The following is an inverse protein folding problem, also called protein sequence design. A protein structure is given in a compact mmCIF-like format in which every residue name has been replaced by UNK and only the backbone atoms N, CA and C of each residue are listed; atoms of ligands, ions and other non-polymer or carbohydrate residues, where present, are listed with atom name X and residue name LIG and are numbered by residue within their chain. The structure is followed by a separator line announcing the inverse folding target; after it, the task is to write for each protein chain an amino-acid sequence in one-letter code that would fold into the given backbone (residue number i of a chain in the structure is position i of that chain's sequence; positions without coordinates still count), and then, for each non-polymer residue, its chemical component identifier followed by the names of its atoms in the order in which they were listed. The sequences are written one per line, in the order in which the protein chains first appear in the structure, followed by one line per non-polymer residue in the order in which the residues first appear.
data_IF_849965755592
#
_entry.id   IF_849965755592
#
_cell.length_a   1.000
_cell.length_b   1.000
_cell.length_c   1.000
_cell.angle_alpha   90.00
_cell.angle_beta   90.00
_cell.angle_gamma   90.00
#
_symmetry.space_group_name_H-M   'P 1'
#
loop_
_entity.id
_entity.type
_entity.pdbx_description
1 polymer ?
#
# COMPACT_ATOMS: atom_id res chain seq x y z
N UNK A 1 12.26 -0.80 -1.48
CA UNK A 1 12.29 -1.53 0.18
C UNK A 1 10.70 -1.97 0.51
N UNK A 2 9.60 -1.28 0.49
CA UNK A 2 8.32 -1.32 1.14
C UNK A 2 7.81 -2.71 -0.02
N UNK A 3 8.12 -2.39 -1.00
CA UNK A 3 7.31 -4.21 -1.52
C UNK A 3 8.11 -5.15 -1.19
N UNK A 4 9.11 -5.33 -0.55
CA UNK A 4 9.36 -6.60 -0.55
C UNK A 4 9.24 -7.03 1.17
N UNK A 5 8.66 -5.65 2.19
CA UNK A 5 8.63 -5.83 3.54
C UNK A 5 7.35 -6.69 3.44
N UNK A 6 7.98 -7.88 4.59
CA UNK A 6 7.24 -8.94 4.80
C UNK A 6 5.82 -8.28 5.49
N UNK A 7 4.51 -8.77 5.47
CA UNK A 7 3.59 -7.98 6.78
C UNK A 7 3.87 -8.21 8.11
N UNK A 8 3.26 -7.17 8.66
CA UNK A 8 4.01 -7.06 10.31
C UNK A 8 2.85 -8.61 10.23
N UNK A 9 3.73 -9.40 11.82
CA UNK A 9 2.67 -10.80 12.49
C UNK A 9 1.63 -9.91 13.27
N UNK A 10 0.24 -10.47 12.88
CA UNK A 10 -0.47 -9.48 13.74
C UNK A 10 -0.54 -10.21 15.50
N UNK A 11 -1.09 -9.38 16.64
CA UNK A 11 -1.49 -10.03 17.77
C UNK A 11 -2.56 -10.95 17.72
N UNK A 12 -3.52 -10.96 17.27
CA UNK A 12 -4.41 -11.84 16.87
C UNK A 12 -5.31 -11.77 15.57
N UNK A 13 -6.02 -12.53 15.37
CA UNK A 13 -6.72 -12.76 13.99
C UNK A 13 -8.36 -13.16 14.22
N UNK A 14 -8.70 -12.26 13.64
CA UNK A 14 -10.42 -11.93 14.02
C UNK A 14 -10.89 -12.60 12.71
N UNK A 15 -12.14 -13.54 12.77
CA UNK A 15 -12.45 -13.95 11.67
C UNK A 15 -14.03 -13.30 11.50
N UNK A 16 -14.23 -13.37 10.42
CA UNK A 16 -16.10 -12.99 9.48
C UNK A 16 -16.12 -14.01 8.85
N UNK A 17 -17.30 -14.72 9.00
CA UNK A 17 -17.54 -16.14 7.61
C UNK A 17 -18.97 -15.39 7.41
N UNK A 18 -19.50 -14.30 6.37
CA UNK A 18 -20.53 -14.04 5.97
C UNK A 18 -21.65 -15.29 5.84
N UNK A 19 -22.75 -15.29 6.39
CA UNK A 19 -23.85 -16.65 6.85
C UNK A 19 -24.77 -16.08 5.53
N UNK A 20 -25.49 -17.62 6.07
CA UNK A 20 -26.93 -17.57 4.83
C UNK A 20 -27.53 -16.35 4.67
N UNK A 21 -27.99 -15.79 3.75
CA UNK A 21 -28.44 -14.88 3.08
C UNK A 21 -27.97 -13.55 2.70
N UNK A 22 -26.50 -13.57 2.14
CA UNK A 22 -25.63 -13.22 1.28
C UNK A 22 -25.53 -13.45 0.04
N UNK A 23 -25.95 -14.98 -0.06
CA UNK A 23 -25.72 -15.17 -1.13
C UNK A 23 -26.83 -15.88 -2.12
N UNK A 24 -27.65 -15.21 -1.87
CA UNK A 24 -29.56 -15.40 -2.27
C UNK A 24 -30.04 -14.21 -2.91
N UNK A 25 -29.40 -12.77 -2.88
CA UNK A 25 -29.84 -11.58 -3.15
C UNK A 25 -28.82 -11.05 -4.11
N UNK A 26 -28.76 -11.22 -5.40
CA UNK A 26 -27.58 -10.72 -6.13
C UNK A 26 -27.79 -9.23 -6.87
N UNK A 27 -29.25 -8.84 -6.63
CA UNK A 27 -29.43 -6.91 -6.91
C UNK A 27 -29.67 -6.57 -5.44
N UNK A 28 -29.37 -6.82 -4.25
CA UNK A 28 -29.21 -6.38 -3.33
C UNK A 28 -28.44 -5.49 -2.72
N UNK A 29 -28.56 -4.22 -2.87
CA UNK A 29 -26.94 -3.05 -2.03
C UNK A 29 -27.08 -3.76 -0.47
N UNK A 30 -25.94 -3.89 -0.02
CA UNK A 30 -25.49 -3.97 1.43
C UNK A 30 -24.62 -2.92 1.49
N UNK A 31 -24.83 -2.38 3.19
CA UNK A 31 -23.76 -1.61 3.71
C UNK A 31 -22.95 -2.54 4.57
N UNK A 32 -21.73 -2.65 4.09
CA UNK A 32 -20.45 -3.42 4.10
C UNK A 32 -19.81 -3.69 5.66
N UNK A 33 -20.10 -2.07 6.08
CA UNK A 33 -19.66 -1.45 7.36
C UNK A 33 -20.51 -2.03 8.38
N UNK A 34 -21.62 -1.55 8.37
CA UNK A 34 -23.44 -1.92 9.03
C UNK A 34 -23.29 -3.51 9.41
N UNK A 35 -23.07 -4.17 8.20
CA UNK A 35 -23.81 -5.39 8.43
C UNK A 35 -22.70 -6.63 8.41
N UNK A 36 -20.94 -6.41 8.31
CA UNK A 36 -20.30 -7.32 8.46
C UNK A 36 -19.19 -6.43 9.57
N UNK A 37 -18.17 -5.33 9.20
CA UNK A 37 -17.16 -4.83 9.63
C UNK A 37 -17.72 -4.25 11.22
N UNK A 38 -18.35 -3.73 11.45
CA UNK A 38 -18.23 -3.12 12.70
C UNK A 38 -18.39 -3.56 13.83
N UNK A 39 -18.97 -5.32 13.83
CA UNK A 39 -18.75 -5.91 15.00
C UNK A 39 -17.20 -6.17 15.52
N UNK A 40 -16.47 -6.13 14.77
CA UNK A 40 -14.63 -5.74 14.36
C UNK A 40 -13.59 -5.10 14.21
N UNK A 41 -14.43 -3.89 14.27
CA UNK A 41 -14.03 -2.20 14.15
C UNK A 41 -14.35 -1.38 15.28
N UNK A 42 -13.31 -1.38 15.76
CA UNK A 42 -13.51 -0.42 16.88
C UNK A 42 -13.69 1.02 16.63
N UNK A 43 -13.95 1.83 17.08
CA UNK A 43 -13.50 3.23 16.54
C UNK A 43 -13.46 4.27 18.46
N UNK A 44 -12.63 5.18 17.98
CA UNK A 44 -12.61 6.18 19.47
C UNK A 44 -11.83 7.32 19.11
N UNK A 45 -12.21 8.25 20.02
CA UNK A 45 -11.29 9.84 19.91
C UNK A 45 -9.59 9.70 19.79
N UNK A 46 -8.98 10.10 18.95
CA UNK A 46 -8.09 10.47 19.66
C UNK A 46 -7.67 12.19 19.83
N UNK A 47 -7.14 12.10 21.17
CA UNK A 47 -7.36 13.65 21.61
C UNK A 47 -5.85 14.24 20.32
N UNK A 48 -5.19 13.90 20.79
CA UNK A 48 -3.88 14.90 19.97
C UNK A 48 -4.09 15.05 18.44
N UNK A 49 -5.09 14.13 17.63
CA UNK A 49 -5.15 14.58 16.42
C UNK A 49 -6.68 15.36 16.20
N UNK A 50 -7.16 15.56 17.75
CA UNK A 50 -8.95 15.66 17.62
C UNK A 50 -9.38 15.56 16.57
N UNK A 51 -9.78 14.26 16.31
CA UNK A 51 -10.24 13.23 15.45
C UNK A 51 -10.55 11.87 15.80
N UNK A 52 -11.75 11.17 15.26
CA UNK A 52 -12.45 10.03 15.90
C UNK A 52 -11.61 9.34 14.76
N UNK A 53 -11.49 8.14 15.00
CA UNK A 53 -10.58 7.31 14.54
C UNK A 53 -11.25 5.90 14.13
N UNK A 54 -10.61 4.75 13.58
CA UNK A 54 -11.04 3.36 13.76
C UNK A 54 -9.94 2.32 13.75
N UNK A 55 -9.99 1.14 14.22
CA UNK A 55 -9.13 0.36 14.22
C UNK A 55 -9.67 -1.18 14.39
N UNK A 56 -9.16 -2.28 14.09
CA UNK A 56 -9.56 -3.52 13.76
C UNK A 56 -9.65 -4.07 15.69
N UNK A 57 -10.63 -5.02 16.30
CA UNK A 57 -10.68 -5.06 16.97
C UNK A 57 -9.78 -5.21 18.51
N UNK A 58 -9.67 -4.61 19.49
CA UNK A 58 -8.53 -5.03 20.38
C UNK A 58 -7.24 -4.56 20.31
N UNK A 59 -7.10 -3.55 19.06
CA UNK A 59 -5.69 -2.48 18.72
C UNK A 59 -5.25 -2.92 17.22
N UNK A 60 -4.79 -1.81 16.68
CA UNK A 60 -4.13 -1.54 15.46
C UNK A 60 -2.95 -2.63 14.80
N UNK A 61 -2.50 -3.59 16.40
CA UNK A 61 -1.44 -4.60 15.56
C UNK A 61 -2.63 -6.25 15.27
N UNK A 62 -3.99 -5.89 15.51
CA UNK A 62 -4.46 -7.05 15.33
C UNK A 62 -5.02 -7.14 13.81
N UNK A 63 -5.00 -8.31 13.30
CA UNK A 63 -5.98 -8.23 11.99
C UNK A 63 -7.60 -9.21 11.69
N UNK A 64 -8.36 -8.64 10.80
CA UNK A 64 -9.59 -9.07 10.54
C UNK A 64 -9.48 -9.25 9.02
N UNK A 65 -9.83 -10.04 8.79
CA UNK A 65 -10.34 -11.40 8.04
C UNK A 65 -11.93 -11.33 8.07
N UNK A 66 -12.64 -11.49 6.49
CA UNK A 66 -14.18 -11.54 6.12
C UNK A 66 -13.93 -12.23 5.10
N UNK A 67 -14.52 -13.55 5.25
CA UNK A 67 -14.68 -14.66 3.82
C UNK A 67 -16.25 -14.08 3.45
N UNK A 68 -16.44 -13.82 2.89
CA UNK A 68 -17.62 -14.03 1.87
C UNK A 68 -17.57 -14.57 0.29
N UNK A 69 -17.20 -15.37 0.01
CA UNK A 69 -16.60 -15.92 -1.71
C UNK A 69 -18.20 -16.30 -1.80
N UNK A 70 -19.05 -16.85 -1.28
CA UNK A 70 -20.35 -17.15 -2.07
C UNK A 70 -21.33 -15.78 -2.11
N UNK A 71 -20.81 -14.70 -1.11
CA UNK A 71 -21.72 -13.44 -1.21
C UNK A 71 -21.95 -13.47 -2.38
N UNK A 72 -23.30 -12.96 -2.70
CA UNK A 72 -23.77 -11.86 -4.32
C UNK A 72 -24.40 -10.60 -3.72
N UNK A 73 -24.19 -9.72 -4.76
CA UNK A 73 -25.04 -8.44 -4.83
C UNK A 73 -24.11 -6.98 -4.51
N UNK A 74 -24.38 -6.01 -3.93
CA UNK A 74 -23.24 -5.14 -4.31
C UNK A 74 -23.47 -4.51 -2.62
N UNK A 75 -21.82 -4.41 -2.46
CA UNK A 75 -21.53 -3.94 -1.09
C UNK A 75 -20.85 -2.23 -1.12
N UNK A 76 -21.10 -1.93 -0.50
CA UNK A 76 -21.15 -0.39 0.31
C UNK A 76 -20.29 0.14 1.08
N UNK A 77 -18.94 0.37 1.10
CA UNK A 77 -18.45 0.86 2.14
C UNK A 77 -17.47 2.65 1.50
N UNK A 78 -18.89 3.46 2.86
CA UNK A 78 -18.99 4.47 3.05
C UNK A 78 -18.65 5.37 3.87
N UNK A 79 -17.92 6.13 4.19
CA UNK A 79 -17.81 6.82 5.27
C UNK A 79 -16.46 6.41 6.56
N UNK A 80 -15.82 4.80 6.44
CA UNK A 80 -15.00 4.51 7.10
C UNK A 80 -13.70 5.55 6.81
N UNK A 81 -13.69 6.47 7.70
CA UNK A 81 -12.28 7.51 8.04
C UNK A 81 -11.53 7.37 8.74
N UNK A 82 -10.26 7.78 8.76
CA UNK A 82 -9.54 7.63 9.67
C UNK A 82 -9.16 6.04 10.24
N UNK A 83 -9.55 4.89 9.57
CA UNK A 83 -9.16 3.88 9.55
C UNK A 83 -7.83 3.52 9.97
N UNK A 84 -7.03 3.78 11.04
CA UNK A 84 -6.02 3.78 11.22
C UNK A 84 -5.07 2.40 11.55
N UNK A 85 -5.76 1.96 11.29
CA UNK A 85 -4.80 0.10 11.45
C UNK A 85 -5.50 -1.15 12.24
N UNK A 86 -4.57 -2.37 12.34
CA UNK A 86 -4.88 -3.85 11.84
C UNK A 86 -5.18 -4.02 10.28
N UNK A 87 -4.57 -5.07 10.11
CA UNK A 87 -4.67 -5.64 8.95
C UNK A 87 -6.41 -5.74 7.94
N UNK A 88 -7.19 -5.68 7.42
CA UNK A 88 -8.33 -5.81 6.58
C UNK A 88 -8.31 -6.46 5.50
N UNK A 89 -8.87 -7.90 5.42
CA UNK A 89 -8.73 -8.52 3.79
C UNK A 89 -10.24 -8.94 4.03
N UNK A 90 -10.80 -8.43 2.95
CA UNK A 90 -12.29 -8.62 2.42
C UNK A 90 -12.09 -9.19 1.15
N UNK A 91 -12.97 -10.63 1.28
CA UNK A 91 -12.90 -11.38 0.25
C UNK A 91 -14.59 -12.32 -0.24
N UNK A 92 -14.81 -11.26 -1.27
CA UNK A 92 -16.12 -11.22 -1.65
C UNK A 92 -16.18 -11.72 -3.21
N UNK A 93 -15.22 -12.27 -3.65
CA UNK A 93 -14.99 -12.40 -5.26
C UNK A 93 -16.03 -12.95 -6.03
N UNK A 94 -17.49 -13.06 -5.37
CA UNK A 94 -19.02 -13.07 -6.25
C UNK A 94 -19.53 -11.86 -6.34
N UNK A 95 -19.37 -10.69 -5.77
CA UNK A 95 -19.87 -9.77 -5.32
C UNK A 95 -19.24 -8.69 -5.81
N UNK A 96 -19.96 -7.11 -5.86
CA UNK A 96 -19.41 -6.11 -6.53
C UNK A 96 -18.89 -5.15 -5.14
N UNK A 97 -17.93 -4.26 -5.07
CA UNK A 97 -17.72 -3.31 -4.03
C UNK A 97 -17.72 -2.49 -4.84
N UNK A 98 -18.41 -1.30 -3.75
CA UNK A 98 -18.34 -0.05 -4.17
C UNK A 98 -17.82 0.96 -2.70
N UNK A 99 -16.39 1.42 -3.48
CA UNK A 99 -15.71 2.34 -2.38
C UNK A 99 -16.39 3.75 -2.41
N UNK A 100 -16.90 3.75 -1.01
CA UNK A 100 -17.51 5.12 -1.81
C UNK A 100 -18.93 5.18 -2.18
N UNK A 101 -19.84 6.00 -1.83
CA UNK A 101 -20.93 6.32 -2.06
C UNK A 101 -21.82 7.93 -1.66
N UNK A 102 -22.39 8.52 -0.52
CA UNK A 102 -22.45 9.33 0.04
C UNK A 102 -21.26 9.97 0.86
N UNK A 103 -20.45 9.53 1.04
CA UNK A 103 -19.02 9.73 1.61
C UNK A 103 -17.97 8.92 1.26
N UNK A 104 -16.63 9.44 1.34
CA UNK A 104 -15.17 9.01 0.96
C UNK A 104 -15.18 8.59 2.22
N UNK A 105 -13.50 7.16 1.65
CA UNK A 105 -13.23 6.56 2.46
C UNK A 105 -11.29 6.73 2.78
N UNK A 106 -11.12 6.43 3.90
CA UNK A 106 -9.56 7.05 4.31
C UNK A 106 -9.08 5.63 5.45
N UNK A 107 -7.88 5.08 4.69
CA UNK A 107 -6.74 3.55 5.39
C UNK A 107 -5.69 4.88 5.43
N UNK A 108 -5.38 4.37 6.49
CA UNK A 108 -4.02 5.34 7.33
C UNK A 108 -3.68 4.23 8.72
N UNK A 109 -1.96 4.31 8.52
CA UNK A 109 -1.76 3.94 9.93
C UNK A 109 -1.15 4.52 10.52
N UNK A 110 -0.67 4.39 12.42
CA UNK A 110 -0.30 5.17 13.87
C UNK A 110 1.27 5.00 13.45
N UNK A 111 2.51 5.72 13.00
CA UNK A 111 3.74 5.53 13.79
C UNK A 111 3.96 5.28 14.79
N UNK A 112 4.24 3.69 15.48
CA UNK A 112 4.52 3.49 16.95
C UNK A 112 5.58 2.79 16.45
N UNK A 113 6.01 2.33 17.95
CA UNK A 113 7.86 1.54 17.83
C UNK A 113 8.12 0.71 17.00
N UNK A 114 6.74 -0.06 16.09
CA UNK A 114 7.45 -1.21 15.41
C UNK A 114 6.88 -0.86 14.06
N UNK A 115 6.85 0.66 13.74
CA UNK A 115 6.51 1.30 12.11
C UNK A 115 6.07 -0.10 11.31
N UNK A 116 5.31 0.02 11.59
CA UNK A 116 3.78 -0.87 11.35
C UNK A 116 3.01 -0.46 10.19
N UNK A 117 2.95 -0.99 9.09
CA UNK A 117 2.10 -0.88 8.05
C UNK A 117 1.12 -1.63 7.30
N UNK A 118 0.17 -0.72 7.94
CA UNK A 118 -1.52 -0.73 7.34
C UNK A 118 -1.76 -1.97 6.07
N UNK A 119 -2.37 -2.81 6.13
CA UNK A 119 -2.41 -3.65 5.12
C UNK A 119 -4.05 -4.12 4.59
N UNK A 120 -5.06 -3.47 3.57
CA UNK A 120 -5.87 -3.00 3.60
C UNK A 120 -6.27 -3.77 2.32
N UNK A 121 -7.02 -5.22 2.31
CA UNK A 121 -7.05 -6.05 0.62
C UNK A 121 -8.87 -6.19 0.36
N UNK A 122 -9.02 -5.72 -0.70
CA UNK A 122 -10.07 -6.10 -1.22
C UNK A 122 -9.80 -7.09 -2.22
N UNK A 123 -10.67 -8.38 -2.49
CA UNK A 123 -11.01 -8.92 -3.41
C UNK A 123 -12.49 -9.02 -3.93
N UNK A 124 -12.56 -8.56 -4.89
CA UNK A 124 -14.25 -8.96 -5.36
C UNK A 124 -14.34 -9.01 -7.02
N UNK A 125 -15.49 -9.28 -7.97
CA UNK A 125 -15.80 -9.68 -8.46
C UNK A 125 -15.39 -8.23 -9.90
N UNK A 126 -16.21 -7.02 -9.37
CA UNK A 126 -16.02 -5.27 -9.97
C UNK A 126 -15.51 -4.42 -8.59
N UNK A 127 -14.91 -3.72 -8.51
CA UNK A 127 -14.32 -2.68 -7.64
C UNK A 127 -14.87 -1.36 -8.42
N UNK A 128 -16.00 -0.42 -7.71
CA UNK A 128 -16.15 0.67 -7.91
C UNK A 128 -15.46 1.99 -7.16
N UNK A 129 -14.96 2.88 -7.43
CA UNK A 129 -14.79 3.59 -6.90
C UNK A 129 -15.30 4.66 -6.87
N UNK A 130 -16.27 5.47 -5.94
CA UNK A 130 -17.60 6.32 -6.80
C UNK A 130 -17.52 7.85 -5.31
N UNK A 131 -16.46 7.54 -4.88
CA UNK A 131 -15.99 9.05 -4.06
C UNK A 131 -14.68 8.68 -3.99
N UNK A 132 -14.06 9.52 -2.72
CA UNK A 132 -12.85 9.96 -2.25
C UNK A 132 -12.47 8.73 -1.77
N UNK A 133 -10.72 8.34 -2.03
CA UNK A 133 -10.58 6.97 -1.50
C UNK A 133 -8.79 7.68 -0.88
N UNK A 134 -8.61 7.96 0.19
CA UNK A 134 -7.28 8.86 0.89
C UNK A 134 -6.60 7.54 1.52
N UNK A 135 -5.35 7.16 1.29
CA UNK A 135 -4.20 6.06 1.48
C UNK A 135 -3.22 6.50 2.16
N UNK A 136 -2.95 5.94 3.39
CA UNK A 136 -1.79 7.18 4.63
C UNK A 136 -2.36 8.45 5.15
N UNK A 137 -3.39 8.85 4.86
CA UNK A 137 -4.10 10.20 5.21
C UNK A 137 -3.53 10.79 6.42
N UNK A 138 -3.18 12.15 7.13
CA UNK A 138 -3.13 12.70 7.94
C UNK A 138 -4.95 12.67 8.59
N UNK A 139 -4.25 11.78 9.96
CA UNK A 139 -5.90 12.31 11.07
C UNK A 139 -5.79 13.44 11.84
N UNK A 140 -7.06 14.23 11.76
CA UNK A 140 -7.60 15.20 12.30
C UNK A 140 -6.15 16.94 11.67
N UNK A 141 -6.11 16.96 12.75
CA UNK A 141 -4.67 18.44 12.69
C UNK A 141 -3.44 17.73 12.02
N UNK A 142 -3.16 16.26 12.70
CA UNK A 142 -1.66 15.64 12.77
C UNK A 142 -1.15 16.27 14.05
N UNK A 143 -1.48 16.84 14.39
CA UNK A 143 -0.93 17.38 15.42
C UNK A 143 0.21 16.53 16.71
N UNK A 144 -1.03 15.48 16.82
CA UNK A 144 -0.85 14.06 17.50
C UNK A 144 0.58 13.40 16.85
N UNK A 145 -0.18 11.81 16.96
CA UNK A 145 0.38 10.90 16.14
C UNK A 145 1.02 10.95 15.03
N UNK A 146 1.73 10.40 14.38
CA UNK A 146 1.84 11.04 12.75
C UNK A 146 1.74 9.63 12.04
N UNK A 147 1.37 9.67 10.68
CA UNK A 147 0.73 8.23 9.77
C UNK A 147 2.49 7.47 9.90
N UNK A 148 2.28 5.96 9.19
CA UNK A 148 3.53 5.58 9.18
C UNK A 148 3.57 5.35 7.32
N UNK A 149 3.55 3.73 7.50
CA UNK A 149 2.55 3.27 5.86
C UNK A 149 1.89 2.70 5.90
N UNK A 150 0.96 2.61 4.21
CA UNK A 150 -0.36 1.95 4.52
C UNK A 150 0.11 1.54 3.11
N UNK A 151 -0.75 -0.24 2.68
CA UNK A 151 -0.98 -0.27 1.46
C UNK A 151 -2.23 -0.84 1.16
N UNK A 152 -3.08 -0.16 0.54
CA UNK A 152 -4.12 -0.51 -0.52
C UNK A 152 -4.20 -1.54 -1.15
N UNK A 153 -4.56 -2.80 -1.29
CA UNK A 153 -4.91 -3.70 -2.16
C UNK A 153 -6.68 -3.74 -3.15
N UNK A 154 -6.80 -3.33 -4.02
CA UNK A 154 -7.65 -3.78 -4.79
C UNK A 154 -7.78 -4.69 -5.80
N UNK A 155 -8.13 -5.75 -5.79
CA UNK A 155 -8.29 -7.14 -6.31
C UNK A 155 -9.50 -7.12 -7.33
N UNK A 156 -9.40 -7.16 -8.10
CA UNK A 156 -11.20 -7.31 -9.47
C UNK A 156 -11.06 -8.53 -10.04
N UNK A 157 -11.79 -9.44 -10.24
CA UNK A 157 -11.97 -10.58 -11.50
C UNK A 157 -12.36 -9.95 -12.82
N UNK A 158 -13.00 -8.70 -13.06
CA UNK A 158 -13.85 -8.53 -13.92
C UNK A 158 -12.56 -6.83 -14.21
N UNK A 159 -12.95 -5.81 -12.87
CA UNK A 159 -12.51 -4.56 -13.45
C UNK A 159 -12.48 -3.74 -11.95
N UNK A 160 -11.43 -2.57 -12.24
CA UNK A 160 -11.82 -1.67 -11.45
C UNK A 160 -11.81 -0.21 -12.50
N UNK A 161 -12.81 0.09 -11.53
CA UNK A 161 -13.50 1.37 -12.27
C UNK A 161 -13.57 2.53 -11.21
N UNK A 162 -13.87 3.86 -11.49
CA UNK A 162 -14.09 4.95 -10.71
C UNK A 162 -14.99 6.02 -11.12
N UNK A 163 -15.46 6.63 -10.89
CA UNK A 163 -16.33 7.84 -11.35
C UNK A 163 -15.94 9.02 -11.37
N UNK A 164 -16.07 9.90 -12.73
CA UNK A 164 -15.60 10.88 -13.02
C UNK A 164 -14.98 12.16 -11.77
N UNK A 165 -16.14 11.84 -10.73
CA UNK A 165 -15.53 12.71 -9.83
C UNK A 165 -14.79 12.18 -8.11
N UNK A 166 -14.67 10.96 -8.51
CA UNK A 166 -13.66 10.18 -7.55
C UNK A 166 -12.54 10.46 -7.58
N UNK A 167 -11.93 10.97 -6.25
CA UNK A 167 -10.45 11.52 -6.18
C UNK A 167 -9.86 10.49 -5.25
N UNK A 168 -8.48 9.57 -6.14
CA UNK A 168 -7.91 8.61 -4.78
C UNK A 168 -6.63 9.35 -4.92
N UNK A 169 -6.51 10.07 -3.13
CA UNK A 169 -5.23 10.61 -2.71
C UNK A 169 -4.04 9.46 -2.39
N UNK A 170 -2.94 9.64 -2.67
CA UNK A 170 -1.81 9.21 -1.78
C UNK A 170 -0.95 10.02 -1.33
N UNK A 171 -0.96 9.82 0.28
CA UNK A 171 0.27 10.55 0.95
C UNK A 171 1.37 9.84 1.01
N UNK A 172 2.61 10.56 1.17
CA UNK A 172 3.69 10.02 2.12
C UNK A 172 3.60 8.64 2.49
N UNK A 173 4.35 7.29 2.38
CA UNK A 173 3.88 5.99 2.75
C UNK A 173 3.17 5.13 2.15
N UNK A 174 2.35 5.95 1.14
CA UNK A 174 0.96 5.19 0.49
C UNK A 174 1.20 4.11 -0.52
N UNK A 175 1.19 2.92 -0.78
CA UNK A 175 0.84 2.31 -1.61
C UNK A 175 -0.51 1.39 -2.44
N UNK A 176 -0.59 1.88 -3.39
CA UNK A 176 -2.19 1.01 -3.92
C UNK A 176 -1.97 0.13 -5.04
N UNK A 177 -1.86 -0.93 -4.68
CA UNK A 177 -1.98 -2.33 -5.73
C UNK A 177 -3.17 -2.59 -6.44
N UNK A 178 -2.79 -2.53 -7.60
CA UNK A 178 -4.25 -2.92 -8.63
C UNK A 178 -4.02 -4.13 -9.28
N UNK A 179 -4.88 -5.00 -8.96
CA UNK A 179 -4.57 -6.65 -9.85
C UNK A 179 -6.39 -6.60 -10.18
N UNK A 180 -6.40 -6.66 -11.94
CA UNK A 180 -7.51 -6.87 -12.34
C UNK A 180 -7.41 -6.72 -13.72
N UNK A 181 -8.61 -7.83 -14.88
CA UNK A 181 -8.44 -7.93 -16.19
C UNK A 181 -8.64 -6.36 -16.95
N UNK A 182 -9.18 -5.17 -15.57
CA UNK A 182 -9.10 -3.60 -16.82
C UNK A 182 -9.07 -2.69 -15.73
N UNK A 183 -8.23 -1.86 -15.86
CA UNK A 183 -8.22 -0.20 -14.29
C UNK A 183 -8.75 0.93 -15.37
N UNK A 184 -10.00 1.54 -14.50
CA UNK A 184 -10.17 2.72 -16.00
C UNK A 184 -10.61 3.91 -14.62
N UNK A 185 -9.59 4.51 -14.13
CA UNK A 185 -9.96 5.61 -13.53
C UNK A 185 -10.53 6.80 -13.76
N UNK A 186 -11.54 7.39 -13.85
CA UNK A 186 -12.15 8.40 -14.48
C UNK A 186 -12.31 9.91 -13.56
N UNK A 187 -11.96 9.69 -12.40
CA UNK A 187 -11.83 10.89 -11.56
C UNK A 187 -9.86 11.09 -10.88
N UNK A 188 -9.76 12.17 -10.60
CA UNK A 188 -8.27 12.24 -10.17
C UNK A 188 -7.65 11.23 -9.34
N UNK A 189 -6.60 10.78 -9.66
CA UNK A 189 -5.72 10.56 -8.67
C UNK A 189 -4.39 11.18 -8.55
N UNK A 190 -4.26 11.32 -7.29
CA UNK A 190 -3.50 12.39 -6.78
C UNK A 190 -2.35 11.63 -6.20
N UNK A 191 -0.89 11.66 -6.70
CA UNK A 191 -0.04 10.67 -5.91
C UNK A 191 0.62 11.67 -5.46
N UNK A 192 1.52 11.97 -3.92
CA UNK A 192 2.06 12.54 -3.08
C UNK A 192 1.76 14.25 -2.75
N UNK A 193 0.76 14.04 -2.27
CA UNK A 193 -0.31 14.85 -1.64
C UNK A 193 0.17 15.40 -0.31
N UNK A 194 0.51 16.95 0.11
CA UNK A 194 0.60 16.84 1.07
C UNK A 194 0.20 16.73 2.39
N UNK A 195 1.16 16.08 3.18
CA UNK A 195 0.30 14.99 4.04
C UNK A 195 0.27 16.50 5.62
N UNK A 196 1.00 17.09 5.75
CA UNK A 196 1.06 17.92 6.82
C UNK A 196 0.87 19.22 6.45
N UNK A 197 0.06 20.10 7.14
CA UNK A 197 0.55 21.71 6.47
C UNK A 197 1.63 22.41 6.59
N UNK A 198 2.46 22.73 5.84
CA UNK A 198 3.84 23.46 6.29
C UNK A 198 4.80 22.77 5.33
N UNK A 199 4.48 21.70 5.63
CA UNK A 199 5.70 20.66 5.85
C UNK A 199 6.03 20.47 4.36
N UNK A 200 6.29 21.58 3.65
CA UNK A 200 6.64 21.48 1.95
C UNK A 200 7.66 20.88 1.53
N UNK A 201 8.71 21.13 2.46
CA UNK A 201 10.36 20.29 2.07
C UNK A 201 9.97 18.95 2.21
N UNK A 202 9.32 18.38 2.83
CA UNK A 202 9.12 17.10 2.53
C UNK A 202 8.62 15.98 1.81
N UNK A 203 9.88 15.34 0.96
CA UNK A 203 9.94 14.87 0.20
C UNK A 203 8.20 13.35 0.26
N UNK A 204 7.61 13.64 -0.41
CA UNK A 204 6.21 12.63 -0.51
C UNK A 204 6.27 11.50 -1.46
N UNK A 205 6.85 10.33 -0.80
CA UNK A 205 6.62 9.18 -1.76
C UNK A 205 5.24 8.45 -1.63
N UNK A 206 4.78 7.95 -2.87
CA UNK A 206 3.77 7.23 -3.04
C UNK A 206 3.90 5.97 -4.41
N UNK A 207 3.18 5.24 -4.02
CA UNK A 207 3.28 4.21 -5.15
C UNK A 207 1.93 3.53 -5.79
N UNK A 208 1.41 3.36 -7.18
CA UNK A 208 0.69 3.08 -7.66
C UNK A 208 1.30 1.85 -8.33
N UNK A 209 0.87 0.48 -7.94
CA UNK A 209 1.49 -1.09 -8.64
C UNK A 209 0.25 -1.54 -9.88
N UNK A 210 0.46 -1.60 -10.89
CA UNK A 210 -0.65 -1.93 -11.89
C UNK A 210 -0.02 -3.06 -12.48
N UNK A 211 1.05 -3.54 -12.06
CA UNK A 211 1.91 -5.42 -12.48
C UNK A 211 1.30 -6.17 -12.78
N UNK A 212 -0.11 -6.61 -11.61
CA UNK A 212 -1.04 -7.23 -11.91
C UNK A 212 -2.21 -7.06 -12.81
N UNK A 213 -2.04 -6.04 -13.66
CA UNK A 213 -3.32 -6.01 -14.65
C UNK A 213 -3.00 -6.41 -15.76
N UNK A 214 -3.40 -7.20 -16.27
CA UNK A 214 -3.58 -8.07 -17.63
C UNK A 214 -4.11 -7.57 -18.83
N UNK A 215 -4.83 -6.26 -18.67
CA UNK A 215 -5.21 -5.57 -19.76
C UNK A 215 -4.39 -4.32 -19.73
N UNK A 216 -5.48 -2.99 -20.08
CA UNK A 216 -4.87 -1.62 -20.16
C UNK A 216 -5.13 -1.40 -18.42
N UNK A 217 -4.62 -0.10 -18.52
CA UNK A 217 -4.56 0.80 -16.80
C UNK A 217 -4.86 1.82 -18.43
N UNK A 218 -5.90 2.77 -17.45
CA UNK A 218 -6.45 4.24 -18.05
C UNK A 218 -6.65 5.20 -16.92
N UNK A 219 -5.14 5.90 -16.81
CA UNK A 219 -5.88 7.19 -15.81
C UNK A 219 -6.49 8.39 -16.66
N UNK A 220 -7.49 8.86 -16.35
CA UNK A 220 -8.32 9.96 -17.34
C UNK A 220 -7.35 11.55 -17.02
N UNK A 221 -7.11 11.51 -15.51
CA UNK A 221 -6.03 12.50 -14.68
C UNK A 221 -5.40 12.33 -13.61
N UNK A 222 -4.26 12.21 -13.56
CA UNK A 222 -3.02 11.69 -12.67
C UNK A 222 -2.45 13.28 -12.43
N UNK A 223 -2.22 13.59 -10.97
CA UNK A 223 -1.77 15.05 -10.83
C UNK A 223 -0.71 14.09 -9.65
N UNK A 224 0.49 14.78 -9.92
CA UNK A 224 1.87 14.64 -8.81
C UNK A 224 2.16 15.40 -7.83
N UNK A 225 2.07 15.82 -6.84
CA UNK A 225 2.53 16.84 -5.92
C UNK A 225 1.82 17.70 -5.55
N UNK A 226 1.90 18.66 -4.21
CA UNK A 226 1.33 19.52 -4.19
C UNK A 226 1.78 20.34 -3.08
N UNK A 227 2.59 21.28 -3.41
CA UNK A 227 3.15 22.23 -2.86
C UNK A 227 4.76 21.56 -1.89
N UNK A 228 5.01 20.35 -2.67
CA UNK A 228 6.40 19.61 -2.20
C UNK A 228 7.41 18.84 -3.23
N UNK A 229 8.25 17.94 -2.51
CA UNK A 229 9.13 17.44 -3.40
C UNK A 229 8.33 16.06 -3.76
N UNK A 230 7.48 15.85 -3.82
CA UNK A 230 6.74 14.55 -4.29
C UNK A 230 7.58 13.74 -5.05
N UNK A 231 7.96 12.08 -5.01
CA UNK A 231 8.61 11.15 -5.59
C UNK A 231 7.47 10.23 -5.90
N UNK A 232 6.73 10.42 -6.86
CA UNK A 232 5.84 9.01 -7.56
C UNK A 232 6.65 8.09 -8.26
N UNK A 233 5.88 6.73 -8.07
CA UNK A 233 6.30 5.69 -8.98
C UNK A 233 4.77 4.74 -9.32
N UNK A 234 4.66 4.59 -10.55
CA UNK A 234 3.97 3.34 -11.30
C UNK A 234 4.81 2.55 -11.59
N UNK A 235 4.59 1.54 -10.70
CA UNK A 235 4.95 0.20 -11.22
C UNK A 235 3.75 -0.31 -12.52
N UNK A 236 3.58 -0.32 -13.88
CA UNK A 236 3.01 -0.07 -14.52
C UNK A 236 2.78 -1.78 -15.18
N UNK A 237 1.64 -2.04 -15.80
CA UNK A 237 1.45 -2.80 -16.85
C UNK A 237 2.18 -2.67 -18.54
N UNK A 238 1.78 -3.43 -19.22
CA UNK A 238 3.06 -3.25 -20.47
C UNK A 238 2.01 -1.85 -21.16
N UNK A 239 0.89 -1.73 -20.70
CA UNK A 239 0.23 -0.25 -21.28
C UNK A 239 -0.69 0.50 -20.39
N UNK A 240 -0.23 1.65 -20.61
CA UNK A 240 -0.30 2.42 -19.59
C UNK A 240 -1.25 3.72 -20.46
N UNK A 241 -2.20 4.37 -20.10
CA UNK A 241 -2.59 5.93 -20.84
C UNK A 241 -3.25 6.43 -20.01
N UNK A 242 -2.42 7.63 -19.60
CA UNK A 242 -3.06 8.75 -18.68
C UNK A 242 -3.61 9.87 -19.97
N UNK A 243 -4.64 9.87 -19.61
CA UNK A 243 -5.41 11.86 -20.29
C UNK A 243 -4.51 12.68 -19.81
N UNK A 244 -4.99 13.38 -18.32
CA UNK A 244 -4.46 14.57 -18.47
C UNK A 244 -3.17 14.00 -16.92
N UNK A 245 -1.66 14.67 -17.65
CA UNK A 245 -0.83 14.62 -16.02
C UNK A 245 -0.66 15.78 -15.67
N UNK A 246 -0.67 16.17 -14.50
CA UNK A 246 -0.19 17.35 -13.81
C UNK A 246 0.67 17.53 -12.67
N UNK A 247 1.92 17.82 -13.13
CA UNK A 247 3.32 17.83 -11.83
C UNK A 247 3.50 18.86 -11.33
N UNK A 248 3.24 18.81 -10.22
CA UNK A 248 3.94 20.00 -8.98
C UNK A 248 5.45 20.70 -9.97
N UNK A 249 5.78 21.35 -9.46
CA UNK A 249 6.95 22.46 -9.94
C UNK A 249 8.22 21.40 -9.45
N UNK A 250 8.47 20.60 -8.16
CA UNK A 250 8.93 19.57 -7.57
C UNK A 250 8.72 18.30 -7.73
N UNK A 251 7.79 17.97 -8.35
CA UNK A 251 7.21 16.52 -8.58
C UNK A 251 8.07 15.65 -9.49
N UNK A 252 8.35 14.38 -8.79
CA UNK A 252 9.25 13.68 -9.84
C UNK A 252 8.01 12.36 -10.17
N UNK A 253 7.66 11.61 -11.42
CA UNK A 253 6.95 10.52 -11.81
C UNK A 253 7.97 9.72 -12.41
N UNK A 254 7.87 8.74 -11.96
CA UNK A 254 8.88 7.37 -12.14
C UNK A 254 7.47 6.22 -12.76
N UNK A 255 8.05 6.13 -14.15
CA UNK A 255 6.63 4.80 -14.91
C UNK A 255 7.48 3.93 -14.95
N UNK A 256 7.70 2.45 -14.27
CA UNK A 256 8.29 1.72 -14.87
C UNK A 256 7.64 0.64 -15.10
N UNK A 257 7.51 0.18 -16.59
CA UNK A 257 6.75 -1.14 -17.44
C UNK A 257 7.82 -2.51 -17.12
N UNK A 258 7.32 -3.71 -17.20
CA UNK A 258 8.06 -4.53 -17.05
C UNK A 258 9.30 -4.60 -17.87
N UNK A 259 10.03 -5.89 -17.20
CA UNK A 259 10.64 -6.04 -18.55
C UNK A 259 10.96 -7.19 -19.95
N UNK A 260 11.65 -7.70 -20.43
CA UNK A 260 11.57 -8.72 -20.73
C UNK A 260 11.07 -9.80 -20.66
N UNK A 261 9.85 -10.71 -20.86
CA UNK A 261 8.89 -11.74 -19.73
C UNK A 261 8.47 -11.79 -19.00
N UNK A 262 7.92 -9.56 -18.87
CA UNK A 262 7.18 -9.87 -17.56
C UNK A 262 7.84 -9.46 -15.87
N UNK A 263 7.22 -9.40 -15.03
CA UNK A 263 7.48 -9.18 -13.41
C UNK A 263 7.69 -10.64 -13.19
N UNK A 264 8.59 -10.96 -12.82
CA UNK A 264 8.58 -12.03 -12.40
C UNK A 264 7.59 -12.09 -10.39
N UNK A 265 7.39 -12.84 -10.20
CA UNK A 265 6.66 -13.47 -8.18
C UNK A 265 7.40 -13.40 -7.68
N UNK A 266 7.73 -13.36 -6.59
CA UNK A 266 9.40 -13.24 -5.75
C UNK A 266 8.93 -15.08 -5.26
N UNK A 267 10.40 -15.48 -5.28
CA UNK A 267 10.62 -17.05 -5.23
C UNK A 267 9.57 -16.87 -3.66
N UNK A 268 8.81 -18.20 -3.44
CA UNK A 268 8.48 -18.09 -2.01
C UNK A 268 9.35 -19.00 -1.39
N UNK A 269 10.26 -18.10 -0.46
CA UNK A 269 10.84 -19.10 0.65
C UNK A 269 10.33 -19.28 1.75
N UNK A 270 9.76 -20.51 1.34
CA UNK A 270 9.54 -21.65 2.43
C UNK A 270 10.82 -22.23 2.11
N UNK A 271 11.11 -22.87 3.53
CA UNK A 271 12.20 -23.56 3.62
C UNK A 271 11.44 -25.02 3.90
N UNK A 272 11.61 -25.52 2.73
CA UNK A 272 11.75 -26.61 2.32
C UNK A 272 12.52 -27.89 3.37
N UNK A 273 11.85 -28.29 4.47
CA UNK A 273 12.47 -28.77 4.99
C UNK A 273 12.67 -30.61 4.62
N UNK A 274 13.95 -30.43 3.37
CA UNK A 274 13.93 -31.70 3.21
C UNK A 274 15.00 -32.23 4.15
N UNK A 275 15.09 -33.32 4.25
CA UNK A 275 15.74 -34.29 5.80
C UNK A 275 17.08 -34.17 5.53
N UNK A 276 17.86 -33.90 5.89
CA UNK A 276 19.41 -33.99 5.80
C UNK A 276 19.43 -35.33 7.43
N UNK A 277 19.72 -36.03 6.77
CA UNK A 277 20.21 -36.83 8.24
C UNK A 277 21.09 -36.87 8.97
N UNK A 278 20.58 -36.55 10.39
CA UNK A 278 22.07 -36.74 11.67
C UNK A 278 22.75 -38.36 11.40
N UNK A 279 23.54 -37.69 10.96
CA UNK A 279 24.54 -39.41 10.82
C UNK A 279 25.61 -38.86 11.91
N UNK A 280 26.08 -39.81 12.61
CA UNK A 280 27.08 -39.84 14.06
C UNK A 280 26.92 -39.63 15.11
N UNK A 281 26.43 -40.05 16.06
CA UNK A 281 27.03 -40.01 17.38
C UNK A 281 28.20 -40.83 17.29
N UNK A 282 29.40 -40.02 17.85
CA UNK A 282 30.57 -40.93 18.67
C UNK A 282 31.36 -41.06 19.66
N UNK A 283 31.37 -42.09 20.39
CA UNK A 283 31.77 -42.07 21.85
C UNK A 283 33.13 -41.88 22.25
N UNK A 284 33.05 -41.79 23.53
CA UNK A 284 34.37 -41.90 24.58
C UNK A 284 35.34 -40.51 23.98
N UNK A 285 35.63 -40.00 25.48
CA UNK A 285 36.14 -40.71 26.60
C UNK A 285 36.47 -39.19 27.59
N UNK A 286 35.79 -40.11 28.84
CA UNK A 286 35.96 -39.49 30.29
C UNK A 286 37.55 -39.95 30.81
N UNK A 287 37.77 -38.58 31.02
CA UNK A 287 39.50 -39.40 31.95
C UNK A 287 38.74 -37.66 33.58
N UNK A 288 38.96 -38.47 34.43
CA UNK A 288 38.60 -37.79 35.77
C UNK A 288 40.37 -37.35 36.14
N UNK A 289 40.66 -36.29 36.88
CA UNK A 289 41.58 -35.77 37.15
C UNK A 289 40.63 -34.88 38.79
N UNK A 290 40.79 -35.70 39.76
CA UNK A 290 40.19 -34.90 41.25
C UNK A 290 41.41 -33.81 41.11
N UNK A 291 40.98 -32.73 42.15
CA UNK A 291 41.83 -32.27 43.72
C UNK A 291 40.85 -31.14 44.55
N UNK A 292 40.37 -31.95 45.21
CA UNK A 292 40.64 -31.15 46.97
C UNK A 292 39.28 -30.07 47.24
N UNK A 293 38.49 -30.58 47.61
CA UNK A 293 37.96 -30.01 49.39
C UNK A 293 37.93 -28.39 48.96
N UNK A 294 36.76 -28.15 49.52
CA UNK A 294 35.62 -27.53 51.16
C UNK A 294 34.98 -26.76 50.87
N UNK A 295 33.64 -26.57 51.19
CA UNK A 295 33.05 -25.37 52.30
C UNK A 295 32.22 -24.64 51.24
N UNK A 296 30.82 -24.94 50.86
CA UNK A 296 29.59 -24.35 51.52
C UNK A 296 29.20 -22.94 51.11
N UNK A 297 28.74 -22.23 50.06
CA UNK A 297 27.50 -21.61 50.24
C UNK A 297 26.33 -21.85 48.80
N UNK A 298 25.63 -21.88 48.82
CA UNK A 298 24.59 -21.98 47.98
C UNK A 298 24.59 -20.77 46.65
N UNK A 299 25.01 -21.64 45.43
CA UNK A 299 25.00 -20.74 44.67
C UNK A 299 23.73 -21.73 43.37
N UNK A 300 23.04 -20.44 43.36
CA UNK A 300 22.13 -20.42 42.24
C UNK A 300 22.71 -20.10 40.51
N UNK A 301 23.68 -20.98 40.10
CA UNK A 301 24.13 -20.76 38.98
C UNK A 301 22.31 -20.78 38.02
N UNK A 302 22.03 -19.49 37.67
CA UNK A 302 21.35 -19.12 36.09
C UNK A 302 22.21 -19.19 35.33
N UNK A 303 21.89 -20.16 34.06
CA UNK A 303 22.61 -19.91 33.16
C UNK A 303 23.01 -18.87 32.03
N UNK A 304 23.58 -18.37 31.97
CA UNK A 304 24.13 -16.82 30.94
C UNK A 304 22.86 -17.41 29.94
N UNK A 305 22.16 -16.26 30.40
CA UNK A 305 20.97 -15.70 29.31
C UNK A 305 21.44 -14.94 28.04
N UNK A 306 21.70 -15.73 27.36
CA UNK A 306 23.08 -15.67 26.07
C UNK A 306 22.94 -15.91 25.09
N UNK A 307 22.06 -16.70 24.27
CA UNK A 307 21.66 -16.82 23.13
C UNK A 307 21.57 -16.02 22.65
N UNK A 308 22.65 -14.86 22.15
CA UNK A 308 22.55 -13.71 21.13
C UNK A 308 22.66 -14.99 20.03
N UNK A 309 21.22 -14.96 19.14
CA UNK A 309 21.22 -16.15 18.07
C UNK A 309 21.37 -14.89 16.33
N UNK A 310 22.55 -15.25 15.51
CA UNK A 310 22.42 -14.57 14.69
C UNK A 310 21.26 -14.75 13.93
N UNK A 311 20.04 -13.77 13.59
CA UNK A 311 18.99 -13.67 12.57
C UNK A 311 19.65 -12.83 11.51
N UNK A 312 19.51 -14.24 10.13
CA UNK A 312 19.90 -13.88 8.71
C UNK A 312 18.39 -13.19 8.66
N UNK A 313 18.47 -11.96 7.99
CA UNK A 313 17.40 -10.52 7.53
C UNK A 313 16.93 -11.98 5.46
N UNK A 314 15.85 -11.43 5.52
CA UNK A 314 15.09 -12.08 4.50
C UNK A 314 15.99 -11.03 3.13
N UNK A 315 16.54 -12.02 2.23
CA UNK A 315 17.10 -11.46 0.97
C UNK A 315 16.43 -10.23 0.42
N UNK A 316 17.20 -8.91 0.86
CA UNK A 316 16.36 -7.56 0.16
C UNK A 316 17.02 -8.18 -1.08
N UNK A 317 16.14 -8.10 -1.84
CA UNK A 317 16.80 -7.72 -3.66
C UNK A 317 15.95 -6.20 -4.24
N UNK A 318 17.15 -5.54 -4.33
CA UNK A 318 16.62 -3.68 -4.67
C UNK A 318 16.82 -3.96 -6.03
N UNK A 319 16.39 -3.35 -6.74
CA UNK A 319 16.03 -3.47 -8.48
C UNK A 319 16.77 -2.35 -9.14
N UNK A 320 17.53 -2.28 -9.44
CA UNK A 320 18.61 -1.12 -10.14
C UNK A 320 17.46 -0.91 -11.55
N UNK A 321 18.22 0.45 -12.21
CA UNK A 321 17.47 0.75 -13.54
C UNK A 321 17.68 -0.49 -14.37
N UNK A 322 16.34 -0.95 -15.48
CA UNK A 322 16.59 -1.58 -16.36
C UNK A 322 15.82 -1.27 -17.51
N UNK A 323 15.86 -1.98 -18.72
CA UNK A 323 15.01 -2.18 -19.80
C UNK A 323 13.72 -2.25 -19.76
N UNK A 324 12.59 -1.28 -20.08
CA UNK A 324 10.92 -2.16 -20.09
C UNK A 324 10.98 -3.06 -21.35
N UNK A 325 10.09 -4.24 -21.77
CA UNK A 325 9.90 -4.72 -22.21
C UNK A 325 9.64 -4.55 -24.18
N UNK A 326 9.90 -5.06 -25.07
CA UNK A 326 9.94 -4.46 -26.23
C UNK A 326 8.16 -3.83 -26.58
N UNK A 327 6.99 -4.06 -26.59
CA UNK A 327 6.03 -3.75 -26.08
C UNK A 327 5.40 -2.90 -25.58
N UNK A 328 6.28 -2.39 -24.24
CA UNK A 328 5.58 -1.89 -23.02
C UNK A 328 5.55 -0.10 -23.76
N UNK A 329 4.73 0.23 -23.54
CA UNK A 329 4.01 1.48 -24.06
C UNK A 329 3.34 2.42 -23.27
N UNK A 330 3.94 4.10 -22.83
CA UNK A 330 3.11 4.85 -22.21
C UNK A 330 2.31 6.04 -22.58
N UNK A 331 1.42 5.86 -22.91
CA UNK A 331 0.36 7.21 -23.59
C UNK A 331 -0.27 7.80 -23.26
N UNK A 332 0.75 9.18 -22.76
CA UNK A 332 0.03 10.36 -22.04
C UNK A 332 -0.41 11.23 -23.07
N UNK A 333 -1.13 12.18 -22.97
CA UNK A 333 -1.93 12.82 -23.61
C UNK A 333 -1.70 14.51 -23.65
N UNK A 334 -1.82 15.09 -22.43
CA UNK A 334 -1.66 16.45 -22.15
C UNK A 334 -0.54 15.86 -20.91
N UNK A 335 0.27 17.02 -20.56
CA UNK A 335 1.92 17.25 -19.30
C UNK A 335 1.39 18.68 -19.09
N UNK A 336 0.85 19.10 -17.86
CA UNK A 336 1.02 19.96 -17.01
C UNK A 336 2.20 20.27 -16.44
N UNK A 337 2.53 21.40 -15.85
CA UNK A 337 3.48 21.70 -14.87
C UNK A 337 2.81 23.05 -14.33
N UNK A 338 2.38 22.26 -12.80
CA UNK A 338 1.94 23.76 -11.94
C UNK A 338 3.08 24.25 -10.80
N UNK A 339 3.14 25.67 -10.48
CA UNK A 339 3.23 26.71 -9.81
C UNK A 339 2.79 27.58 -8.78
N UNK A 340 3.60 27.67 -7.90
CA UNK A 340 3.32 28.58 -6.46
C UNK A 340 3.49 30.07 -6.19
N UNK A 341 4.05 30.05 -7.43
CA UNK A 341 5.21 31.25 -7.58
C UNK A 341 6.86 31.12 -6.25
N UNK A 342 7.33 30.79 -6.06
CA UNK A 342 8.26 30.48 -5.16
C UNK A 342 9.51 30.66 -6.11
N UNK A 343 10.22 30.83 -5.59
CA UNK A 343 11.67 31.57 -6.55
C UNK A 343 13.11 30.18 -5.94
N UNK A 344 13.81 30.01 -6.84
CA UNK A 344 14.84 29.36 -6.76
C UNK A 344 16.01 29.30 -7.54
N UNK A 345 17.25 29.57 -7.19
CA UNK A 345 18.88 29.90 -8.32
C UNK A 345 18.38 28.35 -8.70
N UNK A 346 18.32 28.50 -10.10
CA UNK A 346 18.39 27.27 -11.11
C UNK A 346 17.03 26.67 -11.04
N UNK A 347 15.86 27.44 -10.92
CA UNK A 347 14.58 27.21 -11.07
C UNK A 347 14.23 25.73 -10.21
N UNK A 348 12.95 25.23 -10.63
CA UNK A 348 12.21 24.21 -9.90
C UNK A 348 12.42 23.07 -11.54
N UNK A 349 12.20 22.11 -11.02
CA UNK A 349 12.48 20.61 -11.79
C UNK A 349 11.38 19.63 -11.61
N UNK A 350 10.54 19.46 -12.44
CA UNK A 350 9.74 18.61 -12.36
C UNK A 350 10.00 17.41 -13.56
N UNK A 351 10.00 16.36 -13.33
CA UNK A 351 10.39 15.19 -14.05
C UNK A 351 9.19 14.07 -14.17
N UNK A 352 9.23 13.21 -15.50
CA UNK A 352 8.89 12.47 -15.99
C UNK A 352 9.89 11.22 -16.18
N UNK A 353 9.64 10.47 -15.72
CA UNK A 353 11.20 8.89 -15.65
C UNK A 353 9.90 7.99 -16.44
N UNK A 354 10.97 7.28 -17.46
CA UNK A 354 10.26 5.76 -17.91
C UNK A 354 11.05 5.10 -18.35
N UNK A 355 10.77 3.80 -18.57
CA UNK A 355 12.06 2.68 -18.83
C UNK A 355 11.14 2.04 -20.16
N UNK A 356 9.93 2.43 -20.27
CA UNK A 356 9.11 1.92 -21.42
C UNK A 356 9.73 1.82 -22.93
N UNK A 357 9.70 0.84 -23.75
CA UNK A 357 10.17 0.71 -25.07
C UNK A 357 9.80 2.22 -25.86
N UNK A 358 8.45 2.56 -25.23
CA UNK A 358 7.42 3.84 -26.38
C UNK A 358 7.14 4.37 -25.19
N UNK A 359 7.40 6.25 -25.40
CA UNK A 359 6.72 7.07 -24.84
C UNK A 359 6.13 7.66 -25.71
N UNK A 360 4.72 8.00 -26.06
CA UNK A 360 3.66 8.57 -26.80
C UNK A 360 3.53 9.94 -26.31
N UNK A 361 3.44 11.03 -27.05
CA UNK A 361 2.60 11.98 -26.50
C UNK A 361 1.68 12.48 -26.91
N UNK A 362 0.56 13.07 -26.75
CA UNK A 362 -0.62 12.86 -27.60
C UNK A 362 -0.93 14.37 -28.15
N UNK A 363 -1.90 14.79 -28.68
CA UNK A 363 -2.06 16.14 -29.42
C UNK A 363 -2.68 17.41 -28.36
N UNK A 364 -3.08 17.08 -26.80
CA UNK A 364 -2.58 17.61 -25.79
C UNK A 364 -1.74 18.30 -25.55
N UNK A 365 -0.14 17.48 -25.80
CA UNK A 365 1.27 18.43 -25.87
C UNK A 365 1.63 18.74 -24.44
N UNK A 366 2.57 19.54 -24.56
CA UNK A 366 3.47 19.77 -22.85
C UNK A 366 2.61 21.57 -22.72
N UNK A 367 2.56 21.41 -21.73
CA UNK A 367 2.23 23.26 -20.89
C UNK A 367 3.00 23.30 -19.28
N UNK A 368 3.89 24.20 -19.96
CA UNK A 368 4.84 24.40 -18.84
C UNK A 368 4.64 26.11 -18.46
N UNK A 369 3.85 26.18 -16.81
CA UNK A 369 3.91 27.30 -16.23
C UNK A 369 4.92 27.65 -16.06
N UNK A 370 5.56 28.65 -16.74
CA UNK A 370 6.71 29.51 -15.78
C UNK A 370 6.39 30.68 -14.96
N UNK A 371 7.79 30.23 -14.39
CA UNK A 371 7.73 31.84 -13.30
C UNK A 371 9.04 32.92 -13.29
N UNK A 372 9.44 33.75 -12.75
CA UNK A 372 9.77 34.37 -12.26
C UNK A 372 11.62 33.84 -13.03
N UNK A 373 11.65 32.81 -12.30
CA UNK A 373 12.85 31.73 -12.64
C UNK A 373 12.47 30.76 -13.74
N UNK A 374 13.07 30.39 -14.59
CA UNK A 374 12.72 29.78 -15.37
C UNK A 374 12.54 28.54 -15.04
N UNK A 375 11.86 27.08 -15.78
CA UNK A 375 11.73 25.87 -15.17
C UNK A 375 12.04 24.67 -15.91
#
# INVERSE_FOLDING_TARGET
EEANKTPDKPDKVWRIQAGKGFNEFPNKEYDLYQSLLSSKIDGGWDWGNAARHYWVKGGQQNKLEVDMKDAVGTYKLSGLRNFTGGDLDVNMQKATLRLGQFNGNSFTSYKDSADRTTRVDFNAKNISIDNFVEINNRVGSGAGRKASSTVLTLQASEGITSDKNAEISLYDGATLNLASNSVKLMGNVWMGRLQYVGAYLAPSYSTINTSKVTGEVNFNHLTVGDKNAAQAGIIASNKTHIGTLDLWQSAGLNIIAPPEGGYKDKPNNTPSQSGAKNDKQESAKNDKQESSQNNSNTQVINPPNSAQKTEIQPTQVIDGPFAGGKDTVVNINRINTNADGTIRVGGYKASLTTNAAHLHIGKGGVNLSNQASGR
#
